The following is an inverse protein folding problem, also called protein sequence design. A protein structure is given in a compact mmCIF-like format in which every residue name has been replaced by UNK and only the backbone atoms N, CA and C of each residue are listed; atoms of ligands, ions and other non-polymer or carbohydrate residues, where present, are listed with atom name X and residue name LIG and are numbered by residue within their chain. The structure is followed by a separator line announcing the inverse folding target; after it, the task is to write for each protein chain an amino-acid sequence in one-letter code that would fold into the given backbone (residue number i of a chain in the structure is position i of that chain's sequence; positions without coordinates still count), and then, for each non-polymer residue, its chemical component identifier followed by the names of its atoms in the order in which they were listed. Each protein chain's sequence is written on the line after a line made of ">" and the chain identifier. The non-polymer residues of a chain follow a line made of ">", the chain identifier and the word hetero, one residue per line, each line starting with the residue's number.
data_IF_832883856978
#
_entry.id   IF_832883856978
#
_cell.length_a   1.000
_cell.length_b   1.000
_cell.length_c   1.000
_cell.angle_alpha   90.00
_cell.angle_beta   90.00
_cell.angle_gamma   90.00
#
_symmetry.space_group_name_H-M   'P 1'
#
loop_
_entity.id
_entity.type
_entity.pdbx_description
1 polymer ?
#
# COMPACT_ATOMS: atom_id res chain seq x y z
N UNK A 1 3.56 21.64 11.44
CA UNK A 1 3.54 20.86 12.50
C UNK A 1 2.41 19.69 11.81
N UNK A 2 1.26 20.74 11.28
CA UNK A 2 0.05 19.44 10.50
C UNK A 2 0.87 18.37 9.43
N UNK A 3 1.99 18.44 8.57
CA UNK A 3 2.78 17.79 7.82
C UNK A 3 3.05 16.46 7.98
N UNK A 4 3.05 15.75 9.57
CA UNK A 4 3.56 14.89 10.47
C UNK A 4 2.86 13.90 10.27
N UNK A 5 1.25 14.47 10.49
CA UNK A 5 -0.29 14.06 10.51
C UNK A 5 -0.65 13.56 9.40
N UNK A 6 0.15 13.77 7.98
CA UNK A 6 -0.69 12.94 6.57
C UNK A 6 -1.15 11.31 6.65
N UNK A 7 -1.97 10.93 7.60
CA UNK A 7 -2.72 9.93 7.73
C UNK A 7 -4.13 9.41 7.14
N UNK A 8 -4.26 8.34 6.64
CA UNK A 8 -5.30 7.82 6.51
C UNK A 8 -5.38 6.33 6.67
N UNK A 9 -6.80 6.14 7.19
CA UNK A 9 -7.13 4.85 7.36
C UNK A 9 -8.37 4.44 6.56
N UNK A 10 -8.33 3.35 6.38
CA UNK A 10 -9.60 2.90 5.26
C UNK A 10 -9.93 1.53 6.16
N UNK A 11 -11.14 1.41 6.47
CA UNK A 11 -11.66 -0.12 6.95
C UNK A 11 -12.40 -0.87 6.11
N UNK A 12 -12.52 -2.36 6.24
CA UNK A 12 -13.69 -2.77 4.75
C UNK A 12 -13.66 -4.32 6.03
N UNK A 13 -14.87 -5.08 5.75
CA UNK A 13 -15.32 -5.87 6.00
C UNK A 13 -15.53 -7.18 4.90
N UNK A 14 -14.76 -8.52 5.06
CA UNK A 14 -15.18 -9.17 3.98
C UNK A 14 -16.00 -10.17 4.31
N UNK A 15 -17.46 -10.22 4.41
CA UNK A 15 -17.85 -11.54 4.43
C UNK A 15 -18.05 -12.76 3.41
N UNK A 16 -17.88 -14.11 3.62
CA UNK A 16 -18.15 -14.95 2.70
C UNK A 16 -18.09 -16.71 3.00
N UNK A 17 -18.73 -17.06 2.81
CA UNK A 17 -18.84 -18.70 3.12
C UNK A 17 -17.70 -19.68 2.63
N UNK A 18 -17.01 -20.46 3.03
CA UNK A 18 -15.99 -21.42 2.90
C UNK A 18 -16.22 -22.90 2.94
N UNK A 19 -16.18 -23.19 1.93
CA UNK A 19 -16.53 -24.74 1.95
C UNK A 19 -15.22 -25.72 2.28
N UNK A 20 -15.14 -26.48 3.22
CA UNK A 20 -13.90 -27.35 3.00
C UNK A 20 -14.27 -28.97 2.88
N UNK A 21 -14.47 -29.40 1.44
CA UNK A 21 -15.10 -30.43 1.36
C UNK A 21 -16.39 -30.64 1.95
N UNK A 22 -16.55 -31.97 2.76
CA UNK A 22 -18.15 -32.75 2.97
C UNK A 22 -18.44 -31.67 4.59
N UNK A 23 -17.44 -30.58 4.80
CA UNK A 23 -17.81 -30.44 6.28
C UNK A 23 -19.04 -29.34 6.07
N UNK A 24 -19.68 -28.87 7.06
CA UNK A 24 -20.75 -27.62 6.85
C UNK A 24 -20.39 -26.34 6.13
N UNK A 25 -20.62 -25.31 5.60
CA UNK A 25 -20.23 -24.20 5.30
C UNK A 25 -20.00 -23.45 6.33
N UNK A 26 -19.20 -22.79 6.59
CA UNK A 26 -18.07 -22.00 7.37
C UNK A 26 -18.50 -20.36 6.86
N UNK A 27 -19.32 -19.69 7.60
CA UNK A 27 -19.21 -18.25 7.25
C UNK A 27 -18.34 -17.14 7.99
N UNK A 28 -16.88 -17.38 7.19
CA UNK A 28 -16.17 -16.18 7.40
C UNK A 28 -16.57 -14.84 7.51
N UNK A 29 -15.81 -14.28 8.59
CA UNK A 29 -16.11 -12.35 8.24
C UNK A 29 -14.37 -11.96 8.85
N UNK A 30 -14.03 -11.69 7.38
CA UNK A 30 -12.67 -10.96 7.80
C UNK A 30 -13.16 -9.44 7.95
N UNK A 31 -11.99 -9.22 8.74
CA UNK A 31 -11.76 -7.61 8.81
C UNK A 31 -10.48 -7.07 8.50
N UNK A 32 -10.72 -6.28 7.75
CA UNK A 32 -9.41 -5.82 7.52
C UNK A 32 -9.18 -4.27 7.90
N UNK A 33 -8.48 -3.88 7.68
CA UNK A 33 -7.72 -2.18 8.38
C UNK A 33 -6.31 -2.05 7.13
N UNK A 34 -6.60 -1.21 6.40
CA UNK A 34 -5.34 0.10 5.68
C UNK A 34 -5.06 1.28 6.26
N UNK A 35 -3.98 1.22 6.61
CA UNK A 35 -3.19 2.55 7.03
C UNK A 35 -2.41 3.19 6.24
N UNK A 36 -2.15 4.43 5.70
CA UNK A 36 -1.35 5.11 5.02
C UNK A 36 -0.77 6.04 5.87
N UNK A 37 0.64 5.90 6.16
CA UNK A 37 1.47 7.87 7.00
C UNK A 37 2.11 8.30 6.04
N UNK A 38 2.07 9.10 4.98
CA UNK A 38 3.13 10.04 4.54
C UNK A 38 3.56 10.87 5.23
N UNK A 39 3.25 11.61 6.61
CA UNK A 39 3.98 12.68 6.85
C UNK A 39 5.24 12.63 6.88
N UNK A 40 5.81 13.94 7.63
CA UNK A 40 7.33 14.21 7.58
C UNK A 40 7.73 13.68 8.93
N UNK A 41 8.48 12.76 8.59
CA UNK A 41 8.80 11.87 10.45
C UNK A 41 9.82 12.55 10.99
N UNK A 42 10.55 13.32 10.39
CA UNK A 42 11.55 13.89 11.32
C UNK A 42 11.69 14.03 12.49
N UNK A 43 10.09 14.73 12.92
CA UNK A 43 9.78 15.26 14.00
C UNK A 43 9.09 14.36 14.90
N UNK A 44 9.39 13.27 15.30
CA UNK A 44 8.26 11.64 15.74
C UNK A 44 8.84 10.96 16.10
N UNK A 45 10.21 11.21 16.48
CA UNK A 45 10.51 10.25 17.56
C UNK A 45 10.66 10.36 18.82
N UNK A 46 10.49 9.17 19.63
CA UNK A 46 9.90 8.57 20.57
C UNK A 46 8.19 9.23 20.53
N UNK A 47 7.68 8.98 19.75
CA UNK A 47 6.18 8.98 19.44
C UNK A 47 5.82 7.45 19.74
N UNK A 48 4.96 7.37 20.74
CA UNK A 48 4.33 6.45 21.04
C UNK A 48 2.59 6.40 20.67
N UNK A 49 2.02 4.94 20.48
CA UNK A 49 0.24 5.33 20.50
C UNK A 49 0.03 3.72 20.29
N UNK A 50 -1.04 3.93 20.57
CA UNK A 50 -2.25 2.42 21.07
C UNK A 50 -3.23 2.85 20.11
N UNK A 51 -3.82 1.66 19.09
CA UNK A 51 -4.48 1.21 18.40
C UNK A 51 -5.66 0.60 18.71
N UNK A 52 -6.92 0.30 19.11
CA UNK A 52 -7.83 -0.11 19.52
C UNK A 52 -8.52 -0.61 18.07
N UNK A 53 -8.98 -1.58 17.26
CA UNK A 53 -9.75 -2.00 16.68
C UNK A 53 -10.90 -3.50 16.87
N UNK A 54 -11.82 -2.89 16.93
CA UNK A 54 -12.47 -3.89 17.36
C UNK A 54 -14.35 -3.87 16.15
N UNK A 55 -14.62 -4.68 16.00
CA UNK A 55 -15.75 -5.55 15.79
C UNK A 55 -16.67 -5.97 16.58
N UNK A 56 -17.69 -5.90 16.32
CA UNK A 56 -19.06 -7.23 16.35
C UNK A 56 -19.26 -7.16 15.43
N UNK A 57 -19.41 -8.29 14.95
CA UNK A 57 -20.45 -9.07 14.19
C UNK A 57 -21.84 -9.18 13.72
N UNK A 58 -22.02 -9.89 15.08
CA UNK A 58 -23.94 -9.32 14.96
C UNK A 58 -24.69 -7.87 14.50
N UNK A 59 -23.96 -7.25 15.05
CA UNK A 59 -24.66 -5.77 14.86
C UNK A 59 -23.66 -5.17 13.60
N UNK A 60 -22.71 -5.17 13.36
CA UNK A 60 -21.92 -4.74 12.12
C UNK A 60 -21.32 -3.75 13.17
N UNK A 61 -21.12 -3.35 14.23
CA UNK A 61 -20.72 -2.14 15.00
C UNK A 61 -19.09 -2.35 14.71
N UNK A 62 -18.46 -0.89 14.70
CA UNK A 62 -16.94 -1.25 14.74
C UNK A 62 -16.53 0.25 15.35
N UNK A 63 -15.11 -0.13 16.12
CA UNK A 63 -14.51 1.38 16.04
C UNK A 63 -12.91 1.32 15.68
N UNK A 64 -12.51 2.07 15.40
CA UNK A 64 -10.98 2.70 15.65
C UNK A 64 -10.46 3.65 16.51
N UNK A 65 -9.98 3.53 17.59
CA UNK A 65 -9.41 4.20 19.14
C UNK A 65 -8.29 4.08 18.78
N UNK A 66 -7.83 5.62 18.22
CA UNK A 66 -6.39 5.59 18.38
C UNK A 66 -5.50 6.44 19.32
N UNK A 67 -5.01 6.41 20.59
CA UNK A 67 -4.06 7.41 21.28
C UNK A 67 -2.81 7.47 20.69
N UNK A 68 -2.50 8.83 20.83
CA UNK A 68 -0.96 9.07 20.25
C UNK A 68 -0.26 10.12 21.67
N UNK A 69 0.73 10.27 21.71
CA UNK A 69 1.34 10.76 22.29
C UNK A 69 3.23 11.03 21.41
N UNK A 70 3.25 12.68 21.24
CA UNK A 70 4.64 12.73 20.39
C UNK A 70 5.00 13.65 21.29
N UNK A 71 6.51 13.40 21.81
CA UNK A 71 7.26 14.01 22.83
C UNK A 71 7.68 15.44 22.17
N UNK A 72 7.45 16.38 23.78
CA UNK A 72 7.45 17.75 23.53
C UNK A 72 6.11 18.43 22.65
N UNK A 73 5.11 18.08 22.06
CA UNK A 73 3.97 18.51 21.28
C UNK A 73 2.58 18.11 22.21
N UNK A 74 2.48 16.94 22.11
CA UNK A 74 1.13 16.91 23.09
C UNK A 74 1.17 15.04 23.39
N UNK A 75 0.00 14.95 24.56
CA UNK A 75 0.46 13.55 25.29
C UNK A 75 -1.07 13.22 25.49
N UNK A 76 -1.34 12.04 24.97
CA UNK A 76 -3.09 11.32 24.51
C UNK A 76 -3.85 11.98 23.79
N UNK A 77 -3.49 12.61 22.53
CA UNK A 77 -4.22 12.72 21.75
C UNK A 77 -5.15 12.03 21.19
N UNK A 78 -6.76 11.84 21.42
CA UNK A 78 -7.65 10.68 20.70
C UNK A 78 -8.03 11.36 19.35
N UNK A 79 -7.89 9.97 18.56
CA UNK A 79 -8.04 10.28 17.48
C UNK A 79 -9.20 8.84 17.32
N UNK A 80 -9.88 8.88 16.07
CA UNK A 80 -10.23 7.62 15.69
C UNK A 80 -12.13 7.44 14.90
N UNK A 81 -12.96 6.77 15.35
CA UNK A 81 -14.09 6.85 14.86
C UNK A 81 -15.05 5.99 14.93
N UNK A 82 -16.25 5.56 14.78
CA UNK A 82 -17.72 4.84 15.65
C UNK A 82 -18.57 4.34 13.82
N UNK A 83 -18.46 3.24 13.52
CA UNK A 83 -18.86 2.70 12.11
C UNK A 83 -20.30 2.58 12.67
N UNK A 84 -20.94 2.52 12.63
CA UNK A 84 -22.77 2.11 13.21
C UNK A 84 -23.14 1.11 12.03
N UNK A 85 -24.02 -0.33 12.43
CA UNK A 85 -25.15 -0.84 11.74
C UNK A 85 -25.49 -0.26 10.43
N UNK A 86 -25.87 1.26 10.21
CA UNK A 86 -26.08 1.54 9.39
C UNK A 86 -25.01 2.57 8.05
N UNK A 87 -24.14 2.19 8.54
CA UNK A 87 -23.16 2.53 7.77
C UNK A 87 -22.55 4.01 8.05
N UNK A 88 -23.13 4.53 9.13
CA UNK A 88 -22.50 5.95 9.10
C UNK A 88 -21.29 6.00 10.28
N UNK A 89 -20.04 6.72 9.84
CA UNK A 89 -18.97 7.13 10.58
C UNK A 89 -19.23 8.52 11.72
N UNK A 90 -19.14 8.14 12.33
CA UNK A 90 -19.20 9.27 13.50
C UNK A 90 -17.46 9.21 14.31
N UNK A 91 -16.81 10.55 13.98
CA UNK A 91 -15.82 10.90 14.55
C UNK A 91 -15.79 10.81 16.26
N UNK A 92 -14.67 10.33 17.08
CA UNK A 92 -14.07 10.34 18.10
C UNK A 92 -14.22 11.65 18.92
N UNK A 93 -14.45 12.04 19.98
CA UNK A 93 -14.38 13.17 20.68
C UNK A 93 -13.72 13.04 21.53
N UNK A 94 -13.22 11.71 22.64
CA UNK A 94 -12.94 11.47 23.78
C UNK A 94 -12.47 10.04 23.81
N UNK A 95 -11.44 9.49 24.12
CA UNK A 95 -10.80 8.43 24.88
C UNK A 95 -9.92 8.31 25.61
N UNK A 96 -10.17 7.46 26.16
CA UNK A 96 -9.49 6.62 27.56
C UNK A 96 -9.17 5.52 27.07
N UNK A 97 -8.11 4.62 27.23
CA UNK A 97 -7.28 3.74 26.67
C UNK A 97 -6.47 2.93 28.39
N UNK A 98 -7.10 2.12 29.06
CA UNK A 98 -6.31 1.25 30.10
C UNK A 98 -5.82 -0.02 29.75
N UNK A 99 -4.56 -0.39 29.24
CA UNK A 99 -3.90 -1.91 28.96
C UNK A 99 -3.33 -2.13 30.40
N UNK A 100 -4.04 -3.54 30.99
CA UNK A 100 -3.19 -3.81 32.23
C UNK A 100 -2.29 -5.12 31.96
N UNK A 101 -0.86 -4.58 32.20
CA UNK A 101 -0.08 -6.12 31.65
C UNK A 101 -0.30 -7.59 32.33
N UNK A 102 0.19 -7.86 31.46
CA UNK A 102 0.09 -9.62 32.18
C UNK A 102 1.27 -9.64 33.64
N UNK A 103 1.23 -9.36 34.82
CA UNK A 103 1.80 -9.66 35.87
C UNK A 103 1.97 -11.14 36.02
N UNK A 104 3.18 -11.45 36.79
CA UNK A 104 3.13 -13.01 37.66
C UNK A 104 2.41 -13.22 37.84
N UNK A 105 1.54 -12.55 39.12
CA UNK A 105 0.28 -13.38 39.53
C UNK A 105 -0.93 -13.36 38.92
N UNK A 106 -1.27 -12.95 37.52
CA UNK A 106 -2.35 -12.63 36.45
C UNK A 106 -2.04 -13.02 35.39
N UNK A 107 -2.80 -14.55 34.56
CA UNK A 107 -2.39 -15.21 33.86
C UNK A 107 -3.11 -14.74 32.34
N UNK A 108 -4.39 -13.54 32.65
CA UNK A 108 -4.77 -12.85 31.83
C UNK A 108 -4.37 -11.79 31.39
N UNK A 109 -4.07 -10.81 30.34
CA UNK A 109 -4.05 -9.53 30.26
C UNK A 109 -5.64 -9.06 29.79
N UNK A 110 -5.54 -8.02 30.42
CA UNK A 110 -7.40 -7.07 29.60
C UNK A 110 -6.78 -5.74 29.44
N UNK A 111 -8.05 -5.52 28.82
CA UNK A 111 -8.53 -3.85 28.37
C UNK A 111 -9.54 -3.50 28.32
N UNK A 112 -9.62 -2.04 28.55
CA UNK A 112 -10.11 -1.18 29.05
C UNK A 112 -10.33 -0.16 27.99
N UNK A 113 -11.39 -0.11 27.12
CA UNK A 113 -11.51 1.32 26.68
C UNK A 113 -12.67 2.74 26.77
N UNK A 114 -12.85 3.68 27.65
CA UNK A 114 -14.17 4.44 27.59
C UNK A 114 -14.01 5.58 26.47
N UNK A 115 -14.95 5.57 25.71
CA UNK A 115 -14.51 6.79 24.80
C UNK A 115 -16.17 7.03 24.29
N UNK A 116 -15.91 8.22 23.47
CA UNK A 116 -17.00 8.94 23.40
C UNK A 116 -17.31 9.65 21.59
N UNK A 117 -18.30 9.15 21.55
CA UNK A 117 -18.81 9.56 19.56
C UNK A 117 -20.06 10.92 19.91
N UNK A 118 -20.88 10.24 19.30
CA UNK A 118 -22.42 10.27 19.85
C UNK A 118 -23.12 9.99 21.22
N UNK A 119 -22.63 8.82 21.34
CA UNK A 119 -22.90 8.48 22.83
C UNK A 119 -21.77 7.78 23.40
N UNK A 120 -21.58 7.24 24.88
CA UNK A 120 -20.57 6.78 25.53
C UNK A 120 -20.70 5.41 25.40
N UNK A 121 -19.78 5.31 24.82
CA UNK A 121 -18.85 3.45 24.48
C UNK A 121 -18.23 3.38 25.85
N UNK A 122 -18.23 2.06 27.01
CA UNK A 122 -17.47 1.20 27.47
C UNK A 122 -17.33 -0.14 27.11
N UNK A 123 -15.98 -0.41 26.66
CA UNK A 123 -15.61 -1.71 26.21
C UNK A 123 -14.87 -2.44 27.01
N UNK A 124 -14.12 -3.92 27.34
CA UNK A 124 -13.70 -4.29 28.58
C UNK A 124 -13.55 -5.55 28.04
N UNK A 125 -12.35 -6.14 27.61
CA UNK A 125 -11.84 -7.15 26.75
C UNK A 125 -10.97 -8.13 27.56
N UNK A 126 -10.71 -9.39 27.24
CA UNK A 126 -9.53 -10.43 27.03
C UNK A 126 -8.46 -9.58 26.08
N UNK A 127 -6.90 -10.01 26.35
CA UNK A 127 -5.83 -9.61 25.47
C UNK A 127 -5.05 -10.82 25.33
N UNK A 128 -4.63 -11.17 24.42
CA UNK A 128 -3.87 -12.33 23.93
C UNK A 128 -2.61 -11.52 24.22
N UNK A 129 -1.55 -12.65 23.92
CA UNK A 129 -0.23 -12.78 24.02
C UNK A 129 0.55 -11.86 22.83
N UNK A 130 0.97 -10.99 22.70
CA UNK A 130 1.80 -9.79 22.22
C UNK A 130 2.57 -10.59 21.06
N UNK A 131 2.16 -10.20 19.89
CA UNK A 131 3.07 -10.63 18.54
C UNK A 131 4.13 -9.21 18.81
N UNK A 132 5.24 -9.68 18.59
CA UNK A 132 6.54 -8.30 18.48
C UNK A 132 6.92 -8.11 17.58
N UNK A 133 7.09 -7.14 16.66
CA UNK A 133 7.72 -6.49 15.64
C UNK A 133 8.90 -5.63 15.89
N UNK A 134 10.24 -6.26 16.16
CA UNK A 134 11.17 -5.48 15.77
C UNK A 134 11.83 -4.35 14.26
N UNK A 135 11.72 -3.23 14.37
CA UNK A 135 11.98 -3.01 12.68
C UNK A 135 13.59 -2.37 13.13
N UNK A 136 14.62 -3.05 12.16
CA UNK A 136 16.33 -2.16 11.92
C UNK A 136 16.27 -1.37 10.69
N UNK A 137 15.11 -1.52 9.82
CA UNK A 137 15.35 -1.16 8.23
C UNK A 137 14.14 -0.63 8.20
N UNK A 138 14.53 0.75 7.90
CA UNK A 138 13.53 1.65 7.58
C UNK A 138 12.86 2.92 8.60
N UNK A 139 12.80 2.10 9.68
CA UNK A 139 12.70 2.93 11.48
C UNK A 139 12.93 2.19 11.90
N UNK A 140 13.10 2.64 13.16
CA UNK A 140 13.50 2.00 14.00
C UNK A 140 12.44 2.17 15.80
N UNK A 141 12.08 0.95 15.73
CA UNK A 141 10.99 0.80 16.72
C UNK A 141 10.19 -0.69 17.09
N UNK A 142 9.53 -0.62 18.15
CA UNK A 142 8.95 -1.80 18.52
C UNK A 142 7.14 -1.53 17.83
N UNK A 143 7.05 -2.50 17.55
CA UNK A 143 5.44 -3.04 17.04
C UNK A 143 5.09 -4.20 17.94
N UNK A 144 3.94 -4.06 18.35
CA UNK A 144 3.49 -5.24 19.50
C UNK A 144 1.85 -5.21 18.95
N UNK A 145 1.30 -6.47 18.62
CA UNK A 145 0.30 -6.90 17.94
C UNK A 145 -0.30 -7.89 18.93
N UNK A 146 -1.97 -7.57 19.49
CA UNK A 146 -2.30 -8.20 20.46
C UNK A 146 -4.36 -8.58 20.01
N UNK A 147 -4.27 -9.50 20.26
CA UNK A 147 -6.05 -9.82 19.30
C UNK A 147 -6.56 -9.84 20.74
N UNK A 148 -7.57 -9.24 20.47
CA UNK A 148 -8.85 -9.24 21.90
C UNK A 148 -9.82 -9.74 21.46
N UNK A 149 -10.41 -10.15 22.48
CA UNK A 149 -12.02 -11.03 22.79
C UNK A 149 -12.73 -9.88 24.21
N UNK A 150 -13.69 -9.07 23.36
CA UNK A 150 -14.32 -7.74 24.42
C UNK A 150 -15.84 -8.17 24.03
N UNK A 151 -16.74 -7.74 24.99
CA UNK A 151 -18.24 -7.34 25.40
C UNK A 151 -18.77 -6.26 25.44
N UNK A 152 -19.42 -5.62 24.25
CA UNK A 152 -20.19 -3.90 24.05
C UNK A 152 -21.24 -4.37 24.33
N UNK A 153 -22.11 -3.52 24.84
CA UNK A 153 -24.05 -3.78 25.16
C UNK A 153 -24.36 -5.06 24.59
N UNK A 154 -24.00 -5.85 25.36
CA UNK A 154 -23.85 -7.50 25.39
C UNK A 154 -23.77 -8.00 24.42
N UNK A 155 -23.00 -7.38 23.60
CA UNK A 155 -22.76 -8.23 22.33
C UNK A 155 -21.33 -8.68 22.54
N UNK A 156 -20.73 -9.87 22.03
CA UNK A 156 -19.48 -10.55 21.94
C UNK A 156 -19.00 -9.76 20.52
N UNK A 157 -17.41 -9.23 20.49
CA UNK A 157 -16.87 -8.33 19.93
C UNK A 157 -15.53 -9.10 20.06
N UNK A 158 -14.70 -8.89 18.52
CA UNK A 158 -13.10 -9.24 18.41
C UNK A 158 -12.58 -7.94 17.54
N UNK A 159 -11.16 -8.42 17.56
CA UNK A 159 -10.84 -6.66 17.13
C UNK A 159 -8.72 -6.78 17.69
N UNK A 160 -8.09 -6.17 17.48
CA UNK A 160 -6.77 -5.90 17.52
C UNK A 160 -6.52 -4.94 18.08
N UNK A 161 -5.74 -4.98 19.62
CA UNK A 161 -4.77 -4.12 19.47
C UNK A 161 -2.74 -3.86 19.05
N UNK A 162 -3.07 -2.67 18.31
CA UNK A 162 -1.30 -2.06 18.03
C UNK A 162 -1.23 -1.02 18.58
N UNK A 163 0.00 -1.51 19.05
CA UNK A 163 1.00 -0.31 20.36
C UNK A 163 2.24 -0.62 19.74
N UNK A 164 3.01 1.07 19.75
CA UNK A 164 4.32 0.69 19.15
C UNK A 164 5.21 2.23 20.24
N UNK A 165 6.39 1.72 19.67
CA UNK A 165 7.41 3.71 19.81
C UNK A 165 8.14 3.48 18.61
N UNK A 166 8.00 4.67 18.04
CA UNK A 166 9.10 5.13 16.73
C UNK A 166 10.64 5.45 17.76
N UNK A 167 11.35 4.93 17.79
CA UNK A 167 12.59 5.15 18.19
C UNK A 167 13.59 6.42 16.91
N UNK A 168 14.34 6.91 17.61
CA UNK A 168 15.43 7.54 17.02
C UNK A 168 15.63 6.74 15.64
N UNK A 169 16.00 7.31 14.24
CA UNK A 169 16.88 6.70 13.60
C UNK A 169 17.91 6.63 13.73
N UNK A 170 18.40 5.36 13.58
CA UNK A 170 19.83 5.12 13.10
C UNK A 170 20.41 6.38 12.75
N UNK A 171 21.60 7.03 12.46
CA UNK A 171 22.04 7.89 11.84
C UNK A 171 23.18 6.87 10.57
N UNK A 172 22.35 6.31 9.70
CA UNK A 172 22.42 5.70 8.33
C UNK A 172 23.77 6.94 7.93
N UNK A 173 24.81 6.31 7.24
CA UNK A 173 25.76 7.20 6.36
C UNK A 173 25.07 7.40 5.53
N UNK A 174 24.88 8.95 5.37
CA UNK A 174 24.25 9.62 4.43
C UNK A 174 25.18 9.11 3.54
N UNK A 175 25.18 8.22 2.73
CA UNK A 175 26.07 8.37 1.40
C UNK A 175 24.70 8.91 0.81
N UNK A 176 25.15 10.46 0.10
CA UNK A 176 24.60 11.05 -0.58
C UNK A 176 24.58 10.32 -2.01
N UNK A 177 23.17 10.08 -2.06
CA UNK A 177 22.90 9.29 -3.62
C UNK A 177 23.06 10.20 -4.85
N UNK A 178 23.94 9.89 -5.33
CA UNK A 178 24.82 10.77 -6.60
C UNK A 178 23.87 11.68 -7.11
N UNK A 179 23.63 13.16 -7.49
CA UNK A 179 22.33 13.85 -7.74
C UNK A 179 22.49 13.31 -9.37
N UNK A 180 21.38 12.48 -9.50
CA UNK A 180 21.34 12.03 -11.38
C UNK A 180 20.58 12.89 -11.83
N UNK A 181 21.54 13.21 -12.97
CA UNK A 181 21.24 14.40 -14.43
C UNK A 181 20.14 13.50 -15.04
N UNK A 182 18.60 13.88 -14.88
CA UNK A 182 17.79 13.74 -15.83
C UNK A 182 18.45 13.44 -17.54
N UNK A 183 18.59 12.35 -18.00
CA UNK A 183 19.05 11.59 -19.25
C UNK A 183 18.39 13.06 -20.42
N UNK A 184 19.39 13.67 -21.45
CA UNK A 184 19.25 14.53 -22.35
C UNK A 184 18.27 13.93 -23.56
N UNK A 185 18.52 12.73 -24.08
CA UNK A 185 18.22 11.87 -24.69
C UNK A 185 17.51 10.36 -24.24
N UNK A 186 15.99 10.37 -24.35
CA UNK A 186 15.81 8.92 -23.73
C UNK A 186 15.38 7.79 -25.41
N UNK A 187 16.00 6.76 -24.85
CA UNK A 187 16.44 5.82 -25.90
C UNK A 187 14.84 5.05 -25.94
N UNK A 188 14.51 4.50 -26.84
CA UNK A 188 13.30 3.61 -27.14
C UNK A 188 13.65 2.68 -26.25
N UNK A 189 14.44 1.98 -26.33
CA UNK A 189 15.09 0.63 -24.95
C UNK A 189 15.67 0.80 -24.70
N UNK A 190 15.48 0.51 -22.94
CA UNK A 190 16.87 0.35 -21.94
C UNK A 190 16.85 -1.00 -21.01
N UNK A 191 18.07 -1.75 -21.06
CA UNK A 191 18.54 -2.54 -20.08
C UNK A 191 18.31 -2.42 -18.65
N UNK A 192 18.27 -3.68 -17.88
CA UNK A 192 18.02 -2.83 -16.69
C UNK A 192 19.20 -2.74 -15.74
N UNK A 193 20.77 -3.15 -16.36
CA UNK A 193 21.77 -2.44 -16.04
C UNK A 193 22.06 -1.24 -16.79
N UNK A 194 21.55 -0.10 -17.63
CA UNK A 194 21.62 1.11 -17.67
C UNK A 194 20.92 1.86 -17.12
N UNK A 195 21.72 3.04 -16.07
CA UNK A 195 21.30 4.01 -15.30
C UNK A 195 19.75 4.57 -15.61
N UNK A 196 19.93 4.91 -16.98
CA UNK A 196 17.97 5.62 -17.02
C UNK A 196 17.26 4.43 -16.75
N UNK A 197 17.22 3.16 -16.88
CA UNK A 197 16.04 2.40 -16.85
C UNK A 197 15.73 2.33 -14.75
N UNK A 198 16.65 3.79 -14.10
CA UNK A 198 16.06 3.87 -12.70
C UNK A 198 14.82 5.09 -12.61
N UNK A 199 14.99 5.79 -13.56
CA UNK A 199 14.26 7.18 -13.84
C UNK A 199 12.66 5.88 -14.00
N UNK A 200 11.95 6.25 -12.58
CA UNK A 200 10.33 6.10 -13.00
C UNK A 200 9.75 6.96 -14.10
N UNK A 201 9.65 7.88 -14.45
CA UNK A 201 9.47 8.82 -15.58
C UNK A 201 9.71 8.03 -17.08
N UNK A 202 10.57 7.12 -17.11
CA UNK A 202 11.03 6.73 -18.39
C UNK A 202 10.97 5.19 -18.30
N UNK A 203 11.17 4.44 -16.96
CA UNK A 203 10.52 2.88 -17.26
C UNK A 203 9.28 2.60 -16.75
N UNK A 204 9.18 3.35 -16.00
CA UNK A 204 7.51 2.98 -14.56
C UNK A 204 8.24 2.68 -13.97
N UNK A 205 6.75 2.55 -12.84
CA UNK A 205 7.29 2.26 -11.46
C UNK A 205 8.43 0.87 -11.17
N UNK A 206 7.67 -0.33 -11.71
CA UNK A 206 8.17 -1.67 -11.62
C UNK A 206 9.35 -1.39 -12.40
N UNK A 207 9.43 -0.85 -14.13
CA UNK A 207 10.81 -0.83 -14.33
C UNK A 207 12.42 0.12 -13.45
N UNK A 208 11.54 0.95 -13.13
CA UNK A 208 12.81 1.51 -12.00
C UNK A 208 13.19 0.92 -10.76
N UNK A 209 12.12 -0.18 -10.91
CA UNK A 209 12.57 -0.58 -9.53
C UNK A 209 13.23 -1.80 -9.49
N UNK A 210 13.29 -2.46 -10.82
CA UNK A 210 14.18 -3.85 -10.84
C UNK A 210 15.39 -3.07 -11.98
N UNK A 211 15.57 -1.94 -12.60
CA UNK A 211 16.64 -0.94 -12.77
C UNK A 211 17.45 -0.63 -11.51
N UNK A 212 16.77 -0.31 -10.31
CA UNK A 212 17.37 -0.01 -9.09
C UNK A 212 17.76 -1.62 -8.44
N UNK A 213 16.88 -2.48 -8.26
CA UNK A 213 17.24 -3.93 -7.79
C UNK A 213 18.90 -4.02 -8.57
N UNK A 214 18.65 -4.15 -10.06
CA UNK A 214 19.67 -4.80 -10.90
C UNK A 214 21.29 -4.20 -10.40
N UNK A 215 21.18 -2.63 -9.84
CA UNK A 215 22.26 -1.94 -8.94
C UNK A 215 22.92 -2.70 -8.00
N UNK A 216 21.85 -2.88 -7.05
CA UNK A 216 22.04 -3.49 -5.50
C UNK A 216 22.16 -4.23 -5.89
N UNK A 217 21.61 -5.47 -6.60
CA UNK A 217 22.60 -7.08 -6.63
C UNK A 217 23.72 -7.11 -6.65
N UNK A 218 25.00 -5.95 -7.62
CA UNK A 218 25.70 -5.91 -7.39
C UNK A 218 26.84 -5.97 -6.22
N UNK A 219 25.99 -5.73 -4.97
CA UNK A 219 26.44 -5.53 -3.70
C UNK A 219 25.44 -6.41 -2.65
N UNK A 220 25.25 -7.43 -3.29
CA UNK A 220 24.41 -8.13 -2.38
C UNK A 220 24.18 -9.21 -2.93
N UNK A 221 23.45 -10.38 -1.76
CA UNK A 221 23.52 -11.86 -2.49
C UNK A 221 22.21 -12.40 -3.46
N UNK A 222 21.80 -11.82 -3.97
CA UNK A 222 20.34 -11.56 -5.01
C UNK A 222 19.84 -11.42 -6.06
N UNK A 223 20.02 -12.29 -7.16
CA UNK A 223 20.03 -12.47 -8.77
C UNK A 223 18.77 -11.37 -9.42
N UNK A 224 18.80 -10.28 -10.64
CA UNK A 224 17.58 -9.85 -10.90
C UNK A 224 17.57 -10.42 -12.48
N UNK A 225 16.40 -10.95 -12.58
CA UNK A 225 16.57 -11.49 -14.33
C UNK A 225 17.14 -10.67 -15.22
N UNK A 226 17.71 -10.91 -16.29
CA UNK A 226 18.05 -9.93 -17.55
C UNK A 226 16.79 -9.42 -18.11
N UNK A 227 16.84 -8.54 -18.51
CA UNK A 227 15.99 -7.95 -18.96
C UNK A 227 15.90 -6.88 -19.89
N UNK A 228 14.94 -5.89 -20.77
CA UNK A 228 14.62 -4.89 -21.34
C UNK A 228 13.51 -4.15 -20.74
N UNK A 229 13.09 -2.44 -20.79
CA UNK A 229 12.43 -1.93 -20.85
C UNK A 229 12.10 -1.21 -21.94
N UNK A 230 10.97 -1.02 -22.86
CA UNK A 230 10.17 -0.31 -23.48
C UNK A 230 9.60 1.20 -22.93
N UNK A 231 10.84 1.96 -23.27
CA UNK A 231 10.46 3.62 -22.77
C UNK A 231 9.07 4.15 -22.73
N UNK A 232 8.91 4.99 -21.97
CA UNK A 232 7.92 6.18 -22.64
C UNK A 232 8.07 7.06 -23.77
N UNK A 233 9.59 6.70 -23.96
CA UNK A 233 9.85 7.65 -25.33
C UNK A 233 8.83 6.55 -26.45
N UNK A 234 9.49 5.35 -26.20
CA UNK A 234 9.09 4.26 -27.51
C UNK A 234 7.60 4.16 -27.49
N UNK A 235 6.74 4.64 -26.08
CA UNK A 235 5.40 4.68 -26.11
C UNK A 235 4.70 5.73 -27.02
N UNK A 236 5.25 7.64 -26.61
CA UNK A 236 5.18 8.19 -27.55
C UNK A 236 5.44 8.57 -29.06
N UNK A 237 6.31 7.37 -29.33
CA UNK A 237 7.12 7.15 -31.12
C UNK A 237 5.29 6.41 -31.68
N UNK A 238 4.90 5.64 -30.78
CA UNK A 238 3.84 4.85 -31.17
C UNK A 238 2.46 5.02 -31.01
N UNK A 239 1.93 6.54 -30.67
CA UNK A 239 1.01 7.07 -30.81
C UNK A 239 0.82 8.32 -31.89
N UNK A 240 -0.08 7.20 -32.79
CA UNK A 240 -0.07 8.40 -34.40
C UNK A 240 -1.89 9.05 -33.84
N UNK A 241 -2.19 10.11 -34.86
CA UNK A 241 -3.26 11.19 -34.37
C UNK A 241 -4.27 10.13 -34.44
N UNK A 242 -4.34 8.69 -34.96
CA UNK A 242 -5.63 8.08 -34.55
C UNK A 242 -5.92 7.32 -33.50
N UNK A 243 -4.68 7.31 -33.01
CA UNK A 243 -4.94 7.11 -30.92
C UNK A 243 -5.31 7.81 -30.33
N UNK A 244 -4.37 8.89 -30.59
CA UNK A 244 -5.03 9.96 -29.79
C UNK A 244 -5.97 10.89 -30.07
N UNK A 245 -7.17 10.53 -31.24
CA UNK A 245 -7.97 11.02 -31.14
C UNK A 245 -9.12 10.05 -31.14
N UNK A 246 -8.94 8.51 -31.14
CA UNK A 246 -9.77 7.69 -30.16
C UNK A 246 -9.55 7.68 -28.69
N UNK A 247 -8.50 7.85 -27.57
CA UNK A 247 -8.24 8.31 -26.45
C UNK A 247 -9.24 9.17 -26.08
N UNK A 248 -8.80 10.75 -26.89
CA UNK A 248 -9.74 11.56 -26.69
C UNK A 248 -10.82 12.05 -26.64
N UNK A 249 -11.54 10.89 -27.82
CA UNK A 249 -13.10 10.71 -27.57
C UNK A 249 -13.29 9.89 -26.55
N UNK A 250 -12.77 9.08 -26.24
CA UNK A 250 -12.99 8.12 -24.92
C UNK A 250 -13.29 9.34 -23.74
N UNK A 251 -12.44 9.95 -23.07
CA UNK A 251 -12.11 10.74 -22.22
C UNK A 251 -13.17 11.51 -21.96
N UNK A 252 -14.20 12.41 -23.28
CA UNK A 252 -15.12 13.33 -23.77
C UNK A 252 -16.32 12.53 -23.02
N UNK A 253 -16.33 10.78 -23.63
CA UNK A 253 -17.87 10.24 -23.08
C UNK A 253 -17.53 9.74 -21.41
N UNK A 254 -16.49 9.71 -21.08
CA UNK A 254 -15.97 9.27 -19.83
C UNK A 254 -16.57 10.30 -18.75
N UNK A 255 -16.35 11.68 -19.18
CA UNK A 255 -16.00 13.25 -18.57
C UNK A 255 -17.56 13.95 -18.79
N UNK A 256 -18.28 12.88 -19.38
CA UNK A 256 -19.96 13.02 -20.01
C UNK A 256 -19.61 14.43 -20.91
N UNK A 257 -18.91 14.51 -21.56
CA UNK A 257 -18.68 15.89 -22.15
C UNK A 257 -19.61 15.27 -23.63
N UNK A 258 -19.19 14.16 -23.79
CA UNK A 258 -20.60 13.45 -25.06
C UNK A 258 -21.27 12.22 -24.56
N UNK A 259 -22.58 12.05 -24.76
CA UNK A 259 -23.28 11.03 -25.30
C UNK A 259 -22.40 9.58 -25.81
N UNK A 260 -22.36 8.40 -25.15
CA UNK A 260 -22.05 7.48 -25.82
C UNK A 260 -21.84 5.94 -24.39
N UNK A 261 -21.94 4.80 -25.50
CA UNK A 261 -21.30 3.41 -24.32
C UNK A 261 -19.98 3.27 -24.18
N UNK A 262 -19.43 3.55 -22.71
CA UNK A 262 -17.79 3.36 -22.21
C UNK A 262 -17.71 2.28 -22.56
N UNK A 263 -18.19 0.82 -22.55
CA UNK A 263 -17.80 -0.04 -22.74
C UNK A 263 -17.37 -0.16 -24.29
N UNK A 264 -18.52 0.10 -25.59
CA UNK A 264 -17.81 0.28 -26.79
C UNK A 264 -16.91 0.75 -27.31
N UNK A 265 -16.98 2.07 -26.36
CA UNK A 265 -15.81 2.95 -26.51
C UNK A 265 -14.39 2.45 -26.28
N UNK A 266 -14.32 1.67 -25.41
CA UNK A 266 -12.96 0.97 -24.56
C UNK A 266 -12.51 0.12 -25.32
N UNK A 267 -13.63 -0.73 -26.23
CA UNK A 267 -13.58 -1.52 -26.77
C UNK A 267 -12.76 -1.04 -28.57
N UNK A 268 -13.41 -0.02 -28.61
CA UNK A 268 -12.59 0.68 -29.98
C UNK A 268 -11.55 1.68 -30.02
N UNK A 269 -10.79 1.47 -28.67
CA UNK A 269 -9.85 2.09 -28.84
C UNK A 269 -8.95 1.25 -28.62
N UNK A 270 -9.12 0.01 -27.57
CA UNK A 270 -7.84 -1.17 -27.39
C UNK A 270 -7.70 -1.84 -29.14
N UNK A 271 -9.38 -2.35 -29.76
CA UNK A 271 -8.80 -2.57 -31.31
C UNK A 271 -7.99 -1.56 -32.27
N UNK A 272 -7.97 0.03 -31.68
CA UNK A 272 -6.66 0.74 -32.68
C UNK A 272 -5.92 0.58 -32.44
N UNK A 273 -5.48 -0.05 -31.38
CA UNK A 273 -4.32 0.13 -30.41
C UNK A 273 -3.64 -1.22 -31.28
N UNK A 274 -4.51 -2.36 -31.29
CA UNK A 274 -4.15 -3.60 -31.12
C UNK A 274 -3.90 -3.97 -32.54
N UNK A 275 -4.17 -3.11 -33.72
CA UNK A 275 -4.12 -2.99 -34.88
C UNK A 275 -3.26 -1.97 -35.62
N UNK A 276 -2.74 -1.20 -34.68
CA UNK A 276 -1.85 -0.24 -34.99
C UNK A 276 -0.33 -1.13 -35.25
N UNK A 277 0.33 -1.00 -36.01
CA UNK A 277 1.48 -2.09 -36.30
C UNK A 277 2.68 -0.62 -35.27
N UNK A 278 3.84 -1.27 -34.54
CA UNK A 278 4.71 -1.18 -33.62
C UNK A 278 5.80 -0.28 -35.08
N UNK A 279 6.34 0.73 -34.56
CA UNK A 279 7.03 1.75 -35.81
C UNK A 279 8.26 0.91 -35.75
N UNK A 280 8.61 0.46 -37.15
CA UNK A 280 9.89 -0.19 -37.42
C UNK A 280 11.02 0.45 -36.87
N UNK A 281 11.35 0.85 -35.69
CA UNK A 281 12.76 1.98 -35.26
C UNK A 281 12.92 1.10 -33.56
N UNK A 282 11.10 1.30 -33.62
CA UNK A 282 11.12 0.27 -31.76
C UNK A 282 11.20 -1.33 -32.01
N UNK A 283 10.67 -1.64 -33.29
CA UNK A 283 10.98 -3.31 -33.16
C UNK A 283 12.34 -3.78 -33.31
N UNK A 284 13.45 -2.58 -34.47
CA UNK A 284 14.80 -2.95 -34.42
C UNK A 284 15.46 -2.84 -33.07
N UNK A 285 14.75 -1.70 -32.21
CA UNK A 285 15.56 -1.09 -30.74
C UNK A 285 15.52 -2.18 -30.13
N UNK A 286 14.38 -2.93 -29.67
CA UNK A 286 13.65 -4.55 -28.99
C UNK A 286 14.66 -5.65 -29.39
N UNK A 287 14.87 -5.86 -30.75
CA UNK A 287 15.61 -7.09 -31.27
C UNK A 287 16.39 -6.57 -31.10
N UNK A 288 17.62 -5.50 -31.00
CA UNK A 288 18.96 -5.27 -31.10
C UNK A 288 19.07 -5.39 -29.60
N UNK A 289 18.52 -5.14 -28.93
CA UNK A 289 18.90 -4.65 -26.98
C UNK A 289 18.48 -6.25 -26.69
N UNK A 290 17.50 -7.30 -27.18
CA UNK A 290 17.65 -8.54 -26.69
C UNK A 290 18.49 -9.47 -27.76
N UNK A 291 19.37 -9.39 -28.59
CA UNK A 291 20.43 -10.03 -29.51
C UNK A 291 21.89 -9.61 -28.65
N UNK A 292 21.94 -8.52 -28.02
CA UNK A 292 22.50 -8.21 -27.62
C UNK A 292 23.06 -8.49 -26.07
N UNK A 293 21.83 -9.18 -25.40
CA UNK A 293 21.83 -9.42 -23.91
C UNK A 293 21.83 -11.27 -24.05
N UNK A 294 21.04 -11.88 -24.97
CA UNK A 294 20.82 -12.83 -25.25
C UNK A 294 21.80 -13.76 -26.26
N UNK A 295 22.83 -12.68 -27.24
CA UNK A 295 23.08 -13.17 -28.57
C UNK A 295 22.06 -14.08 -29.32
N UNK A 296 22.54 -15.13 -30.23
CA UNK A 296 22.02 -15.93 -31.11
C UNK A 296 20.81 -16.10 -30.87
N UNK A 297 20.80 -16.62 -29.44
CA UNK A 297 19.79 -17.72 -28.95
C UNK A 297 18.99 -17.02 -28.46
N UNK A 298 18.55 -15.92 -28.56
CA UNK A 298 17.42 -15.07 -28.03
C UNK A 298 16.11 -15.90 -28.91
N UNK A 299 16.12 -16.46 -29.66
CA UNK A 299 14.75 -17.10 -30.44
C UNK A 299 14.25 -18.30 -29.21
N UNK A 300 15.79 -19.26 -28.84
CA UNK A 300 15.39 -20.17 -27.84
C UNK A 300 15.09 -19.72 -26.25
N UNK A 301 14.58 -18.39 -25.85
CA UNK A 301 14.36 -17.65 -24.70
C UNK A 301 12.79 -17.70 -24.74
N UNK A 302 12.16 -18.13 -23.72
CA UNK A 302 10.46 -17.16 -23.57
C UNK A 302 11.06 -16.08 -22.46
N UNK A 303 10.29 -14.79 -22.79
CA UNK A 303 9.74 -13.29 -22.28
C UNK A 303 8.71 -13.41 -21.26
N UNK A 304 8.80 -12.57 -19.88
CA UNK A 304 7.83 -12.11 -19.59
C UNK A 304 7.36 -11.04 -19.95
N UNK A 305 6.83 -10.51 -20.59
CA UNK A 305 5.94 -9.13 -21.05
C UNK A 305 5.08 -8.65 -19.86
N UNK A 306 5.37 -7.36 -19.36
CA UNK A 306 5.00 -6.96 -18.32
C UNK A 306 4.78 -5.37 -18.41
N UNK A 307 3.19 -4.88 -17.37
CA UNK A 307 3.04 -3.37 -17.81
C UNK A 307 4.12 -3.02 -16.90
N UNK A 308 4.66 -1.65 -17.17
CA UNK A 308 4.80 -0.69 -15.82
C UNK A 308 4.66 0.78 -16.42
N UNK A 309 3.33 0.93 -15.39
CA UNK A 309 2.93 2.51 -15.41
C UNK A 309 3.91 3.28 -14.92
N UNK A 310 3.80 4.66 -15.54
CA UNK A 310 4.08 5.81 -14.82
C UNK A 310 2.72 6.57 -14.16
#
# INVERSE_FOLDING_TARGET
>A
STEALNCYAQTGVLSGTVSINDEPDLELYLFGEKVRNLGNRANISGCKFTTILGNTPATGFYFHLTDISVPYAFNNLPLGFVLQGGGDIVPLKDLDIDIQPQTSNKLESFFKANFNAEEEYKVKGKVTKPIVFDSVLGWSGCLEFSFIEFKIKQQQGFGLIISGEINEKLKRPEKALPVRSFPKNVPLTVQFTNEISQFGVISGGKGSSLGKLTQLSKDNEFIVPRGIIVTTAAYEEFLTPEILGAVKYLENVAYGNRAGDLKDICKKVSNIVEKTPLPDEICQSITEDLKHMYGDEVDGYKFAVRSSST
#
